data_IF_654491005763
#
_entry.id   IF_654491005763
#
_cell.length_a   1.000
_cell.length_b   1.000
_cell.length_c   1.000
_cell.angle_alpha   90.00
_cell.angle_beta   90.00
_cell.angle_gamma   90.00
#
_symmetry.space_group_name_H-M   'P 1'
#
loop_
_entity.id
_entity.type
_entity.pdbx_description
1 polymer ?
#
# COMPACT_ATOMS: atom_id res chain seq x y z
N UNK A 1 4.60 -31.69 -15.55
CA UNK A 1 3.92 -31.70 -16.44
C UNK A 1 4.06 -30.88 -17.83
N UNK A 2 4.19 -31.44 -18.63
CA UNK A 2 4.50 -30.38 -19.62
C UNK A 2 3.38 -29.55 -20.43
N UNK A 3 3.73 -28.56 -20.59
CA UNK A 3 2.42 -27.47 -20.98
C UNK A 3 2.12 -27.45 -22.41
N UNK A 4 2.94 -28.24 -23.64
CA UNK A 4 2.27 -28.64 -24.71
C UNK A 4 1.13 -29.36 -24.48
N UNK A 5 0.36 -28.94 -25.55
CA UNK A 5 -1.10 -29.78 -26.15
C UNK A 5 -0.76 -31.03 -26.84
N UNK A 6 -1.83 -31.44 -25.88
CA UNK A 6 -1.68 -33.18 -26.91
C UNK A 6 -1.87 -33.63 -28.16
N UNK A 7 -2.47 -32.47 -28.68
CA UNK A 7 -2.35 -32.77 -30.16
C UNK A 7 -0.79 -31.84 -30.85
N UNK A 8 -0.38 -31.24 -30.58
CA UNK A 8 1.10 -30.84 -30.79
C UNK A 8 2.29 -32.38 -30.39
N UNK A 9 1.79 -32.97 -29.38
CA UNK A 9 2.66 -34.38 -29.02
C UNK A 9 2.02 -35.56 -29.83
N UNK A 10 1.16 -35.41 -30.21
CA UNK A 10 0.54 -36.46 -31.43
C UNK A 10 1.25 -36.19 -32.67
N UNK A 11 1.58 -35.06 -33.32
CA UNK A 11 1.85 -34.37 -34.66
C UNK A 11 3.25 -34.99 -34.66
N UNK A 12 4.50 -34.82 -33.23
CA UNK A 12 5.55 -35.42 -33.27
C UNK A 12 5.79 -36.72 -33.42
N UNK A 13 5.12 -37.27 -32.57
CA UNK A 13 4.87 -38.77 -32.87
C UNK A 13 4.43 -39.49 -34.41
N UNK A 14 3.56 -38.37 -35.13
CA UNK A 14 3.31 -39.10 -36.43
C UNK A 14 4.19 -39.04 -37.05
N UNK A 15 5.41 -38.12 -36.63
CA UNK A 15 6.94 -37.66 -37.80
C UNK A 15 7.40 -38.99 -37.85
N UNK A 16 7.28 -39.27 -39.28
CA UNK A 16 8.07 -40.27 -39.73
C UNK A 16 9.44 -40.89 -39.70
N UNK A 17 9.74 -39.53 -39.94
CA UNK A 17 11.17 -39.16 -39.87
C UNK A 17 11.53 -38.21 -39.09
N UNK A 18 13.38 -39.47 -38.88
CA UNK A 18 13.55 -39.69 -37.30
C UNK A 18 14.46 -38.03 -36.84
N UNK A 19 15.07 -37.42 -38.30
CA UNK A 19 15.40 -36.06 -38.19
C UNK A 19 14.51 -35.01 -37.59
N UNK A 20 13.36 -34.40 -39.01
CA UNK A 20 12.23 -33.96 -38.40
C UNK A 20 11.70 -34.21 -36.82
N UNK A 21 11.86 -35.29 -36.41
CA UNK A 21 10.97 -35.91 -34.97
C UNK A 21 11.74 -34.56 -34.29
N UNK A 22 13.00 -35.02 -33.90
CA UNK A 22 13.94 -34.97 -32.97
C UNK A 22 14.20 -33.22 -32.99
N UNK A 23 13.77 -32.44 -34.31
CA UNK A 23 14.10 -30.73 -34.57
C UNK A 23 12.76 -30.26 -34.08
N UNK A 24 11.28 -30.73 -33.77
CA UNK A 24 10.22 -30.67 -33.45
C UNK A 24 9.86 -30.59 -32.36
N UNK A 25 10.79 -31.90 -31.49
CA UNK A 25 11.05 -32.25 -29.91
C UNK A 25 11.46 -31.16 -29.15
N UNK A 26 12.53 -30.99 -29.44
CA UNK A 26 13.80 -30.00 -29.83
C UNK A 26 13.08 -28.60 -29.37
N UNK A 27 12.61 -27.68 -30.57
CA UNK A 27 11.68 -26.62 -30.39
C UNK A 27 10.88 -26.66 -29.06
N UNK A 28 9.61 -27.49 -28.95
CA UNK A 28 8.72 -27.55 -27.79
C UNK A 28 9.51 -27.46 -26.60
N UNK A 29 10.60 -28.27 -26.44
CA UNK A 29 11.57 -28.79 -25.31
C UNK A 29 11.77 -26.98 -25.04
N UNK A 30 13.03 -26.69 -25.58
CA UNK A 30 13.49 -24.94 -25.62
C UNK A 30 12.24 -24.08 -24.97
N UNK A 31 10.99 -24.34 -26.29
CA UNK A 31 9.61 -23.54 -25.52
C UNK A 31 9.42 -23.64 -23.97
N UNK A 32 9.13 -25.01 -23.83
CA UNK A 32 8.76 -25.21 -22.25
C UNK A 32 9.97 -24.62 -21.58
N UNK A 33 11.27 -24.74 -21.69
CA UNK A 33 12.63 -24.12 -20.69
C UNK A 33 12.40 -22.86 -20.73
N UNK A 34 11.68 -21.81 -21.85
CA UNK A 34 11.70 -20.79 -21.57
C UNK A 34 10.17 -20.27 -20.77
N UNK A 35 9.14 -20.84 -20.79
CA UNK A 35 8.38 -20.88 -20.22
C UNK A 35 8.73 -20.74 -18.89
N UNK A 36 9.53 -22.23 -18.02
CA UNK A 36 10.02 -22.40 -17.05
C UNK A 36 10.89 -21.44 -16.43
N UNK A 37 11.85 -20.72 -17.15
CA UNK A 37 12.56 -19.92 -16.74
C UNK A 37 12.05 -18.68 -16.08
N UNK A 38 10.64 -18.05 -17.19
CA UNK A 38 9.88 -16.87 -16.81
C UNK A 38 9.33 -16.73 -15.54
N UNK A 39 8.70 -18.31 -15.73
CA UNK A 39 7.94 -18.53 -14.25
C UNK A 39 8.38 -18.70 -12.78
N UNK A 40 9.99 -19.08 -13.37
CA UNK A 40 10.76 -18.88 -11.71
C UNK A 40 10.98 -17.67 -11.65
N UNK A 41 11.63 -16.33 -12.47
CA UNK A 41 12.04 -15.17 -12.02
C UNK A 41 10.87 -14.67 -12.04
N UNK A 42 9.47 -14.94 -11.89
CA UNK A 42 8.58 -14.13 -11.14
C UNK A 42 8.00 -14.62 -10.19
N UNK A 43 8.45 -15.73 -9.78
CA UNK A 43 8.33 -16.74 -8.54
C UNK A 43 9.33 -15.81 -7.58
N UNK A 44 10.50 -16.27 -7.99
CA UNK A 44 11.48 -15.02 -7.06
C UNK A 44 11.55 -13.54 -7.26
N UNK A 45 10.80 -13.00 -7.70
CA UNK A 45 10.82 -11.83 -7.51
C UNK A 45 9.34 -11.48 -6.79
N UNK A 46 8.30 -12.31 -6.89
CA UNK A 46 7.33 -11.95 -5.69
C UNK A 46 7.92 -12.47 -4.38
N UNK A 47 8.58 -13.40 -3.96
CA UNK A 47 9.21 -14.16 -2.85
C UNK A 47 10.08 -12.73 -1.93
N UNK A 48 10.81 -12.18 -3.16
CA UNK A 48 11.61 -10.66 -2.78
C UNK A 48 10.91 -10.01 -2.15
N UNK A 49 9.71 -9.47 -2.51
CA UNK A 49 8.60 -8.34 -2.48
C UNK A 49 8.11 -8.99 -1.15
N UNK A 50 7.79 -10.38 -1.05
CA UNK A 50 7.45 -10.48 0.33
C UNK A 50 8.14 -10.62 1.37
N UNK A 51 9.24 -11.37 1.03
CA UNK A 51 9.76 -11.01 2.27
C UNK A 51 10.57 -9.85 2.26
N UNK A 52 10.39 -8.63 1.98
CA UNK A 52 10.69 -7.40 2.68
C UNK A 52 9.61 -6.65 3.30
N UNK A 53 8.42 -6.88 2.78
CA UNK A 53 7.10 -6.59 3.06
C UNK A 53 6.80 -7.44 4.52
N UNK A 54 6.71 -8.27 4.73
CA UNK A 54 6.88 -9.15 5.82
C UNK A 54 8.15 -9.37 6.74
N UNK A 55 9.12 -8.56 6.26
CA UNK A 55 10.55 -8.67 7.32
C UNK A 55 10.15 -6.27 7.84
N UNK A 56 9.37 -5.55 6.88
CA UNK A 56 8.83 -4.25 7.29
C UNK A 56 7.72 -4.39 8.26
N UNK A 57 6.57 -5.39 8.18
CA UNK A 57 5.48 -5.59 8.60
C UNK A 57 6.31 -6.01 10.60
N UNK A 58 6.88 -6.89 10.59
CA UNK A 58 7.28 -7.46 11.55
C UNK A 58 8.24 -6.41 12.17
N UNK A 59 9.29 -5.76 11.93
CA UNK A 59 10.00 -4.36 12.30
C UNK A 59 8.63 -3.19 12.96
N UNK A 60 7.92 -3.59 12.30
CA UNK A 60 7.06 -2.53 12.52
C UNK A 60 5.90 -2.93 14.20
N UNK A 61 6.02 -3.88 14.27
CA UNK A 61 5.32 -4.84 15.08
C UNK A 61 6.12 -4.61 16.50
N UNK A 62 7.32 -5.23 16.51
CA UNK A 62 8.31 -4.85 16.96
C UNK A 62 8.48 -3.18 17.95
N UNK A 63 8.74 -2.34 16.69
CA UNK A 63 8.33 -0.67 16.97
C UNK A 63 7.28 -0.62 18.07
N UNK A 64 6.43 -1.33 17.57
CA UNK A 64 4.89 -0.92 18.44
C UNK A 64 5.57 -1.57 19.90
N UNK A 65 5.48 -2.64 20.15
CA UNK A 65 5.70 -3.41 21.82
C UNK A 65 6.96 -2.74 21.90
N UNK A 66 7.89 -2.26 21.46
CA UNK A 66 8.96 -1.63 21.99
C UNK A 66 8.25 -0.11 23.05
N UNK A 67 7.75 0.54 21.78
CA UNK A 67 7.05 1.55 22.20
C UNK A 67 5.94 1.62 23.32
N UNK A 68 5.24 0.29 23.61
CA UNK A 68 4.53 0.19 24.38
C UNK A 68 4.92 -0.53 25.91
N UNK A 69 6.23 -1.18 25.90
CA UNK A 69 7.09 -1.00 26.64
C UNK A 69 7.97 -0.24 27.31
N UNK A 70 8.70 0.60 26.60
CA UNK A 70 8.66 2.05 27.05
C UNK A 70 8.38 2.94 27.64
N UNK A 71 6.99 2.81 27.46
CA UNK A 71 6.17 3.56 28.38
C UNK A 71 5.72 4.61 27.55
N UNK A 72 5.98 4.45 26.15
CA UNK A 72 6.03 5.93 25.34
C UNK A 72 4.10 5.78 25.10
N UNK A 73 3.47 5.37 25.77
CA UNK A 73 1.77 6.08 25.23
C UNK A 73 2.64 7.54 26.21
N UNK A 74 2.99 8.45 25.16
CA UNK A 74 2.34 9.51 25.57
C UNK A 74 1.28 10.12 24.73
N UNK A 75 0.73 9.79 25.83
CA UNK A 75 -1.28 10.28 25.79
C UNK A 75 -1.09 11.27 24.88
N UNK A 76 -0.12 12.54 24.65
CA UNK A 76 -0.61 13.52 23.97
C UNK A 76 -0.84 13.73 22.35
N UNK A 77 0.77 13.50 21.76
CA UNK A 77 0.46 13.66 20.53
C UNK A 77 -0.05 12.99 19.41
N UNK A 78 0.10 11.86 19.57
CA UNK A 78 -0.56 10.74 18.31
C UNK A 78 -2.07 10.64 18.86
N UNK A 79 -2.65 10.79 20.01
CA UNK A 79 -3.99 10.60 20.20
C UNK A 79 -5.10 12.10 20.11
N UNK A 80 -3.95 13.04 20.52
CA UNK A 80 -4.69 14.55 19.40
C UNK A 80 -4.54 14.42 17.77
N UNK A 81 -3.53 13.45 17.08
CA UNK A 81 -3.96 13.72 15.46
C UNK A 81 -4.83 13.09 14.86
N UNK A 82 -4.70 11.40 15.78
CA UNK A 82 -5.95 10.38 15.32
C UNK A 82 -7.55 11.07 15.53
N UNK A 83 -7.73 11.82 16.91
CA UNK A 83 -9.07 12.55 16.93
C UNK A 83 -9.39 13.38 16.22
N UNK A 84 -8.15 14.49 15.44
CA UNK A 84 -8.72 15.09 14.01
C UNK A 84 -9.10 14.32 12.82
N UNK A 85 -8.39 13.11 12.92
CA UNK A 85 -8.51 12.37 11.81
C UNK A 85 -9.86 11.63 11.63
N UNK A 86 -10.22 11.41 13.02
CA UNK A 86 -11.58 10.93 13.08
C UNK A 86 -12.71 11.77 12.67
N UNK A 87 -12.44 13.02 13.20
CA UNK A 87 -13.39 14.48 13.33
C UNK A 87 -13.40 14.31 11.40
N UNK A 88 -12.56 15.02 11.21
CA UNK A 88 -12.19 15.16 9.40
C UNK A 88 -13.03 13.83 8.77
N UNK A 89 -12.86 12.87 8.78
CA UNK A 89 -13.76 11.46 8.03
C UNK A 89 -15.36 11.80 8.01
N UNK A 90 -15.80 12.68 9.43
CA UNK A 90 -17.16 12.86 9.43
C UNK A 90 -17.73 14.31 8.61
N UNK A 91 -17.05 14.76 8.28
CA UNK A 91 -17.09 16.10 7.68
C UNK A 91 -16.94 15.43 6.11
N UNK A 92 -18.28 16.50 5.01
CA UNK A 92 -18.23 16.53 3.95
C UNK A 92 -16.97 17.35 3.21
N UNK A 93 -16.03 17.03 3.03
CA UNK A 93 -14.91 17.67 2.21
C UNK A 93 -14.84 17.90 0.55
N UNK A 94 -14.57 18.96 0.31
CA UNK A 94 -14.04 19.22 -1.38
C UNK A 94 -12.72 18.80 -1.06
N UNK A 95 -11.86 18.36 -2.31
CA UNK A 95 -10.78 17.90 -2.62
C UNK A 95 -9.82 18.83 -2.31
N UNK A 96 -10.05 19.78 -2.19
CA UNK A 96 -9.17 20.94 -2.38
C UNK A 96 -9.00 20.90 -0.31
N UNK A 97 -9.92 21.01 -0.14
CA UNK A 97 -9.85 21.57 1.52
C UNK A 97 -9.40 20.15 2.23
N UNK A 98 -9.56 18.67 1.49
CA UNK A 98 -8.75 17.81 2.52
C UNK A 98 -7.55 17.69 2.07
N UNK A 99 -7.05 18.26 1.13
CA UNK A 99 -5.40 18.19 0.96
C UNK A 99 -4.27 19.33 1.74
N UNK A 100 -5.47 20.36 1.78
CA UNK A 100 -5.14 21.44 2.79
C UNK A 100 -4.79 20.90 4.27
N UNK A 101 -5.89 20.38 4.97
CA UNK A 101 -6.06 20.01 5.96
C UNK A 101 -5.24 18.59 5.96
N UNK A 102 -5.12 18.01 5.59
CA UNK A 102 -4.40 16.25 5.45
C UNK A 102 -2.10 17.06 5.37
N UNK A 103 -2.00 18.41 4.95
CA UNK A 103 -0.77 18.77 4.68
C UNK A 103 -0.63 19.29 6.29
N UNK A 104 -1.74 19.97 7.25
CA UNK A 104 -1.70 20.31 8.27
C UNK A 104 -1.64 19.78 9.33
N UNK A 105 -2.04 18.08 9.92
CA UNK A 105 -1.85 17.29 10.01
C UNK A 105 -0.93 16.66 9.97
N UNK A 106 0.02 16.73 8.81
CA UNK A 106 1.33 16.34 8.63
C UNK A 106 2.46 17.20 9.06
N UNK A 107 2.26 17.93 9.30
CA UNK A 107 3.04 19.27 9.83
C UNK A 107 2.77 18.95 11.57
N UNK A 108 1.45 19.05 12.15
CA UNK A 108 1.33 18.53 13.60
C UNK A 108 1.97 17.20 13.62
N UNK A 109 2.13 16.64 13.31
CA UNK A 109 2.58 15.04 13.46
C UNK A 109 4.28 15.18 13.45
N UNK A 110 5.04 16.31 12.70
CA UNK A 110 6.69 16.52 12.66
C UNK A 110 6.83 17.55 14.02
N UNK A 111 6.33 18.50 14.48
CA UNK A 111 6.04 19.24 15.38
C UNK A 111 5.98 18.72 16.96
N UNK A 112 6.74 19.15 17.88
CA UNK A 112 7.15 18.44 19.38
C UNK A 112 6.13 19.20 19.86
N UNK A 113 5.13 18.62 20.64
CA UNK A 113 4.14 19.05 21.87
C UNK A 113 3.97 20.26 22.68
N UNK A 114 5.14 20.52 22.92
CA UNK A 114 5.74 21.39 23.62
C UNK A 114 5.57 22.99 22.96
N UNK A 115 6.22 22.58 21.49
CA UNK A 115 6.15 24.00 20.45
C UNK A 115 5.30 24.64 20.95
N UNK A 116 5.28 26.20 21.20
CA UNK A 116 4.19 27.38 20.30
C UNK A 116 3.52 27.22 19.13
N UNK A 117 4.36 26.43 18.05
CA UNK A 117 4.01 26.47 16.49
C UNK A 117 2.86 24.91 16.75
N UNK A 118 2.96 24.34 17.31
CA UNK A 118 2.37 23.23 17.74
C UNK A 118 0.69 23.44 18.01
N UNK A 119 0.46 24.22 18.97
CA UNK A 119 -0.79 25.10 19.43
C UNK A 119 -1.38 25.99 18.49
N UNK A 120 -0.35 26.61 17.45
CA UNK A 120 -0.95 27.25 16.63
C UNK A 120 -1.56 26.41 15.74
N UNK A 121 -0.90 25.63 15.11
CA UNK A 121 -1.52 24.22 14.08
C UNK A 121 -2.85 23.69 14.81
N UNK A 122 -2.56 23.89 16.06
CA UNK A 122 -3.79 22.63 16.36
C UNK A 122 -5.01 23.73 16.72
N UNK A 123 -4.86 24.75 16.68
CA UNK A 123 -6.11 25.82 17.01
C UNK A 123 -6.39 25.76 15.64
N UNK A 124 -5.83 26.13 14.74
CA UNK A 124 -6.06 26.31 13.68
C UNK A 124 -7.06 24.90 12.69
N UNK A 125 -6.92 23.88 13.35
CA UNK A 125 -7.46 22.15 12.93
C UNK A 125 -8.37 22.28 13.66
N UNK A 126 -8.48 22.80 15.20
CA UNK A 126 -10.03 23.23 15.71
C UNK A 126 -10.80 23.92 15.10
N UNK A 127 -10.52 25.30 14.41
CA UNK A 127 -11.44 26.00 13.75
C UNK A 127 -11.61 25.20 12.59
N UNK A 128 -11.08 24.71 11.16
CA UNK A 128 -11.11 23.88 10.24
C UNK A 128 -12.56 22.85 10.66
N UNK A 129 -12.02 21.86 11.71
CA UNK A 129 -13.57 21.01 12.18
C UNK A 129 -14.56 21.39 12.55
N UNK A 130 -14.57 22.90 13.17
CA UNK A 130 -15.52 23.33 13.51
C UNK A 130 -16.47 23.96 12.37
N UNK A 131 -16.37 23.96 11.62
CA UNK A 131 -16.86 25.29 10.12
C UNK A 131 -17.21 23.94 9.35
N UNK A 132 -18.68 24.32 9.52
CA UNK A 132 -19.94 23.74 8.85
C UNK A 132 -19.25 23.64 6.93
N UNK A 133 -18.78 22.85 6.70
CA UNK A 133 -18.37 22.40 5.42
C UNK A 133 -19.93 21.62 4.69
N UNK A 134 -20.68 22.04 3.94
CA UNK A 134 -22.18 22.42 2.92
C UNK A 134 -22.85 21.98 3.90
N UNK A 135 -22.99 23.02 5.02
CA UNK A 135 -24.34 23.11 5.85
C UNK A 135 -25.10 24.26 5.11
N UNK A 136 -25.87 24.67 4.36
CA UNK A 136 -26.83 25.69 4.23
C UNK A 136 -26.72 26.81 5.25
N UNK A 137 -25.78 27.96 4.61
CA UNK A 137 -25.73 28.97 5.41
C UNK A 137 -26.97 30.15 5.81
N UNK A 138 -28.16 29.63 6.48
CA UNK A 138 -28.67 30.33 7.00
C UNK A 138 -28.61 31.51 7.63
N UNK A 139 -28.65 32.32 7.13
CA UNK A 139 -27.98 33.87 7.52
C UNK A 139 -29.40 34.27 8.42
N UNK A 140 -28.92 34.27 9.86
CA UNK A 140 -29.91 34.98 10.63
C UNK A 140 -29.91 36.21 10.97
N UNK A 141 -30.34 36.45 9.38
CA UNK A 141 -30.45 38.54 9.70
C UNK A 141 -31.97 38.91 10.18
N UNK A 142 -30.73 39.46 11.34
CA UNK A 142 -31.60 40.31 12.24
C UNK A 142 -32.21 42.28 11.76
#
# INVERSE_FOLDING_TARGET
>A
MTTASGKELQEILETRNIKTRIEKALNLLRHELEVAKLQFKISQRVEDRMSQQQREFFLREQLKEIKKELGITKEGSESETEKYEARIKKLNLTEEEKERINEEIEKMRLIEPASPEYNVTRTYLDWLTILPFGGNFQQRLF
#
